data_IF_009215363019
#
_entry.id   IF_009215363019
#
_cell.length_a   1.000
_cell.length_b   1.000
_cell.length_c   1.000
_cell.angle_alpha   90.00
_cell.angle_beta   90.00
_cell.angle_gamma   90.00
#
_symmetry.space_group_name_H-M   'P 1'
#
loop_
_entity.id
_entity.type
_entity.pdbx_description
1 polymer ?
#
# COMPACT_ATOMS: atom_id res chain seq x y z
N UNK A 1 4.81 7.45 32.19
CA UNK A 1 4.57 7.42 30.91
C UNK A 1 3.30 7.54 30.62
N UNK A 2 2.73 8.39 29.07
CA UNK A 2 1.94 7.89 28.45
C UNK A 2 1.51 6.57 27.62
N UNK A 3 0.67 5.86 28.20
CA UNK A 3 0.95 4.98 27.36
C UNK A 3 -0.27 4.98 26.20
N UNK A 4 0.64 5.75 25.28
CA UNK A 4 0.09 6.16 23.59
C UNK A 4 -0.41 4.91 22.88
N UNK A 5 -1.62 4.61 22.34
CA UNK A 5 -1.99 3.09 21.79
C UNK A 5 -0.81 3.56 20.46
N UNK A 6 0.10 2.84 20.04
CA UNK A 6 0.14 2.55 18.38
C UNK A 6 -0.43 2.79 17.49
N UNK A 7 -0.39 3.89 16.24
CA UNK A 7 -1.64 4.13 15.43
C UNK A 7 -1.16 3.22 13.94
N UNK A 8 -2.27 2.31 13.41
CA UNK A 8 -1.77 1.64 12.44
C UNK A 8 -3.22 1.80 11.16
N UNK A 9 -2.75 1.98 10.06
CA UNK A 9 -3.60 2.26 9.18
C UNK A 9 -3.68 1.45 8.51
N UNK A 10 -4.92 0.76 8.09
CA UNK A 10 -4.99 -0.72 7.47
C UNK A 10 -5.12 0.14 6.12
N UNK A 11 -4.78 0.01 5.00
CA UNK A 11 -4.76 0.35 3.37
C UNK A 11 -4.77 -1.20 2.19
N UNK A 12 -5.58 -1.00 1.90
CA UNK A 12 -5.32 -2.11 0.64
C UNK A 12 -6.36 -1.67 -0.42
N UNK A 13 -6.19 -2.69 -2.03
CA UNK A 13 -7.10 -2.30 -2.77
C UNK A 13 -8.61 -2.96 -2.17
N UNK A 14 -9.50 -3.00 -2.95
CA UNK A 14 -11.02 -3.64 -2.61
C UNK A 14 -10.75 -5.11 -2.55
N UNK A 15 -11.33 -5.74 -1.85
CA UNK A 15 -11.77 -7.34 -2.19
C UNK A 15 -10.54 -8.05 -1.52
N UNK A 16 -9.51 -7.05 -0.86
CA UNK A 16 -8.44 -8.37 -0.35
C UNK A 16 -8.19 -8.60 0.91
N UNK A 17 -9.34 -8.71 1.18
CA UNK A 17 -9.82 -9.06 2.33
C UNK A 17 -9.30 -8.33 3.76
N UNK A 18 -8.81 -6.78 3.84
CA UNK A 18 -8.92 -6.01 4.22
C UNK A 18 -9.75 -5.80 5.62
N UNK A 19 -10.82 -5.70 5.46
CA UNK A 19 -12.19 -6.06 6.42
C UNK A 19 -11.89 -7.27 6.86
N UNK A 20 -11.60 -8.30 6.46
CA UNK A 20 -11.51 -9.65 7.69
C UNK A 20 -10.09 -9.41 8.43
N UNK A 21 -8.91 -8.62 7.93
CA UNK A 21 -7.95 -8.14 8.46
C UNK A 21 -8.51 -7.54 9.74
N UNK A 22 -8.69 -6.54 9.60
CA UNK A 22 -8.96 -5.45 10.85
C UNK A 22 -10.52 -6.56 11.81
N UNK A 23 -11.01 -7.46 11.56
CA UNK A 23 -11.96 -7.46 12.22
C UNK A 23 -11.04 -8.82 13.38
N UNK A 24 -10.39 -9.83 12.67
CA UNK A 24 -9.20 -10.50 13.76
C UNK A 24 -8.10 -9.67 13.86
N UNK A 25 -8.13 -8.67 14.08
CA UNK A 25 -6.57 -8.04 14.84
C UNK A 25 -7.48 -7.52 15.71
N UNK A 26 -8.84 -6.44 15.45
CA UNK A 26 -9.66 -5.66 16.96
C UNK A 26 -10.44 -7.00 17.66
N UNK A 27 -11.27 -7.88 17.11
CA UNK A 27 -11.88 -9.22 17.97
C UNK A 27 -13.22 -8.39 17.35
N UNK A 28 -13.53 -7.53 16.75
CA UNK A 28 -14.59 -6.77 16.28
C UNK A 28 -14.83 -5.90 17.42
N UNK A 29 -14.20 -5.36 18.28
CA UNK A 29 -13.99 -4.57 19.28
C UNK A 29 -13.58 -2.82 18.50
N UNK A 30 -15.05 -2.08 17.42
CA UNK A 30 -14.77 -1.50 16.43
C UNK A 30 -15.78 -0.43 17.02
N UNK A 31 -15.18 0.95 16.49
CA UNK A 31 -16.39 1.91 16.24
C UNK A 31 -16.13 2.55 14.85
N UNK A 32 -17.63 2.43 14.70
CA UNK A 32 -17.69 3.14 12.91
C UNK A 32 -18.73 4.46 13.27
N UNK A 33 -18.30 5.62 12.62
CA UNK A 33 -18.44 6.80 12.44
C UNK A 33 -18.04 6.92 11.03
N UNK A 34 -18.34 8.32 10.66
CA UNK A 34 -17.75 8.69 9.36
C UNK A 34 -16.76 10.06 9.40
N UNK A 35 -16.18 10.25 8.88
CA UNK A 35 -14.91 11.24 8.54
C UNK A 35 -15.54 12.61 8.81
N UNK A 36 -14.89 13.31 9.67
CA UNK A 36 -15.74 14.86 9.48
C UNK A 36 -15.87 15.40 8.41
N UNK A 37 -17.18 16.01 7.82
CA UNK A 37 -17.76 16.83 7.18
C UNK A 37 -17.97 15.85 5.56
N UNK A 38 -17.38 14.40 5.32
CA UNK A 38 -18.13 13.42 4.63
C UNK A 38 -18.53 12.29 4.84
N UNK A 39 -19.56 11.86 4.09
CA UNK A 39 -20.25 10.66 3.70
C UNK A 39 -19.10 9.13 3.92
N UNK A 40 -18.08 9.41 3.87
CA UNK A 40 -17.51 8.23 4.27
C UNK A 40 -16.99 7.29 5.08
N UNK A 41 -17.52 6.46 5.75
CA UNK A 41 -17.25 5.38 6.78
C UNK A 41 -15.69 5.63 7.53
N UNK A 42 -15.93 5.83 8.59
CA UNK A 42 -14.67 5.45 9.44
C UNK A 42 -14.43 4.19 10.33
N UNK A 43 -13.66 3.43 10.27
CA UNK A 43 -13.77 2.59 11.16
C UNK A 43 -12.54 2.65 11.99
N UNK A 44 -12.47 2.45 13.71
CA UNK A 44 -11.81 2.12 13.96
C UNK A 44 -11.72 1.05 15.23
N UNK A 45 -10.69 0.42 15.70
CA UNK A 45 -10.48 -0.71 16.40
C UNK A 45 -9.46 -0.90 17.24
N UNK A 46 -9.49 -1.56 18.41
CA UNK A 46 -8.23 -1.86 19.38
C UNK A 46 -8.29 -3.22 19.21
N UNK A 47 -6.17 -3.13 19.00
CA UNK A 47 -5.68 -4.50 19.25
C UNK A 47 -4.83 -4.95 20.11
N UNK A 48 -4.82 -5.96 20.94
CA UNK A 48 -3.81 -6.31 21.63
C UNK A 48 -2.65 -6.74 21.40
N UNK A 49 -1.52 -6.35 21.18
CA UNK A 49 -0.28 -6.61 20.74
C UNK A 49 0.72 -7.18 21.66
N UNK A 50 1.64 -8.02 20.90
CA UNK A 50 2.86 -8.60 21.89
C UNK A 50 3.49 -7.50 23.08
N UNK A 51 3.96 -7.79 24.45
CA UNK A 51 4.87 -7.27 24.63
C UNK A 51 4.36 -6.65 25.66
N UNK A 52 2.43 -6.84 25.77
CA UNK A 52 1.65 -5.91 26.35
C UNK A 52 1.04 -4.55 26.17
N UNK A 53 1.79 -4.27 24.87
CA UNK A 53 1.55 -2.90 24.27
C UNK A 53 0.05 -2.99 23.42
N UNK A 54 -0.26 -2.17 23.22
CA UNK A 54 -1.46 -1.66 22.27
C UNK A 54 -1.59 -1.13 21.13
N UNK A 55 -2.56 -1.38 19.69
CA UNK A 55 -2.66 -0.02 19.00
C UNK A 55 -4.17 -0.07 18.77
N UNK A 56 -4.03 1.23 18.00
CA UNK A 56 -5.46 1.72 17.80
C UNK A 56 -5.67 1.24 15.96
N UNK A 57 -6.10 0.44 15.70
CA UNK A 57 -6.05 -0.09 14.17
C UNK A 57 -7.23 0.86 13.46
N UNK A 58 -6.53 1.87 12.43
CA UNK A 58 -7.54 2.39 11.58
C UNK A 58 -8.13 1.83 10.06
N UNK A 59 -9.35 1.81 10.08
CA UNK A 59 -9.20 0.72 8.32
C UNK A 59 -9.60 1.74 7.42
N UNK A 60 -9.08 2.16 6.61
CA UNK A 60 -9.02 2.90 5.01
C UNK A 60 -9.68 2.44 4.24
N UNK A 61 -10.19 3.29 3.12
CA UNK A 61 -11.46 3.11 2.71
C UNK A 61 -10.71 2.37 1.37
N UNK A 62 -10.96 1.58 0.83
CA UNK A 62 -10.79 0.84 -0.08
C UNK A 62 -9.84 1.50 -1.13
N UNK A 63 -8.60 1.12 -1.79
CA UNK A 63 -7.92 2.07 -3.37
C UNK A 63 -7.04 1.31 -4.18
N UNK A 64 -7.22 1.48 -5.77
CA UNK A 64 -6.50 1.07 -6.31
C UNK A 64 -4.90 1.50 -6.36
N UNK A 65 -4.87 2.94 -5.91
CA UNK A 65 -3.62 3.72 -6.29
C UNK A 65 -3.88 5.18 -5.54
N UNK A 66 -2.84 6.10 -5.07
CA UNK A 66 -3.01 7.52 -4.80
C UNK A 66 -3.00 8.34 -5.60
N UNK A 67 -3.82 7.94 -7.06
CA UNK A 67 -4.17 8.57 -7.94
C UNK A 67 -5.38 8.69 -8.21
N UNK A 68 -6.10 9.69 -7.14
CA UNK A 68 -7.82 9.82 -6.36
C UNK A 68 -8.45 9.81 -7.95
N UNK A 69 -9.74 9.40 -7.90
CA UNK A 69 -10.54 9.56 -9.03
C UNK A 69 -12.09 9.52 -8.04
N UNK A 70 -11.62 9.42 -7.12
CA UNK A 70 -13.20 9.86 -5.50
C UNK A 70 -12.52 10.35 -3.91
N UNK A 71 -13.78 10.93 -3.97
CA UNK A 71 -13.73 11.46 -2.46
C UNK A 71 -12.79 10.45 -1.43
N UNK A 72 -13.00 9.07 -1.48
CA UNK A 72 -13.13 8.21 -0.59
C UNK A 72 -11.60 8.08 -0.95
N UNK A 73 -10.67 8.33 -1.90
CA UNK A 73 -9.27 8.18 -2.46
C UNK A 73 -8.81 9.40 -1.63
N UNK A 74 -9.35 10.83 -1.87
CA UNK A 74 -8.70 11.57 -1.61
C UNK A 74 -8.32 11.84 -0.12
N UNK A 75 -9.37 11.21 0.69
CA UNK A 75 -9.37 11.32 2.38
C UNK A 75 -8.14 10.42 2.51
N UNK A 76 -8.36 9.58 1.82
CA UNK A 76 -7.21 8.59 2.12
C UNK A 76 -5.55 8.97 2.09
N UNK A 77 -5.73 9.95 1.04
CA UNK A 77 -3.95 10.73 0.54
C UNK A 77 -4.29 12.00 1.52
N UNK A 78 -5.22 12.56 2.06
CA UNK A 78 -4.73 13.80 2.84
C UNK A 78 -4.19 12.93 4.33
N UNK A 79 -4.91 12.11 4.54
CA UNK A 79 -4.00 11.83 5.63
C UNK A 79 -2.89 11.29 6.11
N UNK A 80 -2.87 10.44 4.59
CA UNK A 80 -1.40 9.91 4.99
C UNK A 80 0.02 11.05 4.22
N UNK A 81 -0.95 11.95 4.01
CA UNK A 81 0.42 13.20 3.80
C UNK A 81 0.40 14.35 5.46
N UNK A 82 -0.91 14.10 6.15
CA UNK A 82 -1.14 15.69 7.29
C UNK A 82 -0.30 14.57 8.37
N UNK A 83 1.44 14.47 8.62
CA UNK A 83 2.01 14.10 9.74
C UNK A 83 1.04 15.04 11.38
N UNK A 84 0.49 15.83 11.17
CA UNK A 84 -0.38 16.92 12.27
C UNK A 84 -1.60 16.22 12.91
N UNK A 85 -2.30 15.26 11.55
CA UNK A 85 -3.55 14.77 11.62
C UNK A 85 -3.17 13.61 13.08
N UNK A 86 -4.67 13.98 13.56
CA UNK A 86 -4.51 12.85 15.10
C UNK A 86 -4.45 11.44 14.23
N UNK A 87 -5.45 10.63 13.51
CA UNK A 87 -5.50 9.88 12.65
C UNK A 87 -3.76 9.33 12.34
N UNK A 88 -3.19 10.17 11.72
CA UNK A 88 -1.86 9.93 11.20
C UNK A 88 -0.97 8.40 11.58
N UNK A 89 -0.50 7.63 10.90
CA UNK A 89 -0.77 6.47 11.78
C UNK A 89 1.13 6.39 11.71
N UNK A 90 1.53 5.66 13.01
CA UNK A 90 2.95 5.02 13.22
C UNK A 90 3.19 3.98 12.12
N UNK A 91 2.83 3.43 11.79
CA UNK A 91 3.09 2.55 10.66
C UNK A 91 1.48 1.99 9.76
N UNK A 92 1.97 1.89 8.41
CA UNK A 92 1.23 1.52 7.56
C UNK A 92 0.81 -0.21 7.37
N UNK A 93 0.20 -0.79 7.12
CA UNK A 93 -0.02 -2.06 6.84
C UNK A 93 -0.86 -2.76 5.74
N UNK A 94 -0.39 -2.89 4.43
CA UNK A 94 -0.56 -2.45 3.38
C UNK A 94 -1.34 -4.21 2.88
N UNK A 95 -2.69 -3.93 2.62
CA UNK A 95 -3.17 -5.64 2.97
C UNK A 95 -3.21 -5.75 1.29
N UNK A 96 -3.14 -6.86 0.95
CA UNK A 96 -2.45 -7.24 -1.03
C UNK A 96 -3.39 -8.51 -0.91
N UNK A 97 -3.34 -9.20 -2.32
CA UNK A 97 -3.83 -10.51 -2.18
C UNK A 97 -2.64 -11.42 -3.20
N UNK A 98 -2.68 -12.69 -2.78
CA UNK A 98 -1.35 -13.61 -3.70
C UNK A 98 -1.59 -13.65 -5.34
N UNK A 99 -3.46 -13.90 -5.13
CA UNK A 99 -3.61 -13.93 -6.68
C UNK A 99 -2.73 -12.75 -7.48
N UNK A 100 -3.74 -11.20 -7.56
CA UNK A 100 -3.95 -10.01 -7.64
C UNK A 100 -2.42 -9.22 -7.23
N UNK A 101 -1.44 -10.16 -7.05
CA UNK A 101 -0.21 -9.21 -6.02
C UNK A 101 0.09 -7.95 -7.02
N UNK A 102 0.47 -8.53 -8.31
CA UNK A 102 1.01 -7.23 -9.43
C UNK A 102 -0.17 -6.27 -9.35
N UNK A 103 -1.09 -6.25 -9.42
CA UNK A 103 -2.03 -4.56 -8.92
C UNK A 103 -2.09 -4.28 -8.10
N UNK A 104 -2.03 -5.06 -7.02
CA UNK A 104 -2.08 -4.57 -5.42
C UNK A 104 -0.38 -3.95 -5.22
N UNK A 105 0.17 -4.19 -5.68
CA UNK A 105 1.65 -3.99 -5.46
C UNK A 105 2.03 -2.45 -5.90
N UNK A 106 1.23 -2.05 -6.47
CA UNK A 106 1.09 -0.27 -6.92
C UNK A 106 0.81 0.44 -6.55
N UNK A 107 -0.06 0.27 -5.28
CA UNK A 107 -0.92 1.22 -3.92
C UNK A 107 0.20 1.07 -2.81
N UNK A 108 0.71 -0.64 -2.95
CA UNK A 108 2.04 -0.73 -1.98
C UNK A 108 3.12 0.42 -2.43
N UNK A 109 3.66 0.70 -3.20
CA UNK A 109 4.97 0.88 -3.44
C UNK A 109 4.67 2.18 -3.94
N UNK A 110 3.66 3.01 -3.85
CA UNK A 110 3.12 4.65 -4.25
C UNK A 110 3.08 5.04 -2.10
N UNK A 111 2.68 3.95 -1.33
CA UNK A 111 2.31 4.27 0.44
C UNK A 111 3.37 4.13 0.61
N UNK A 112 4.67 3.06 0.13
CA UNK A 112 6.18 2.78 0.34
C UNK A 112 7.10 4.62 0.40
N UNK A 113 6.86 4.93 -0.94
CA UNK A 113 7.47 5.80 -1.29
C UNK A 113 6.89 7.87 -0.53
N UNK A 114 5.88 7.39 0.74
CA UNK A 114 5.76 8.30 1.33
C UNK A 114 6.48 8.46 2.90
N UNK A 115 7.85 7.24 2.75
CA UNK A 115 8.66 7.24 4.06
C UNK A 115 7.81 6.93 5.33
N UNK A 116 6.84 6.29 4.98
CA UNK A 116 5.68 6.11 6.62
C UNK A 116 6.53 4.45 6.73
N UNK A 117 6.64 4.21 7.98
CA UNK A 117 6.97 2.96 8.33
C UNK A 117 6.04 1.63 8.03
N UNK A 118 6.23 0.55 6.72
CA UNK A 118 5.00 0.06 5.99
C UNK A 118 5.16 -1.56 6.40
N UNK A 119 4.73 -2.12 6.33
CA UNK A 119 4.54 -3.48 6.23
C UNK A 119 3.54 -3.98 5.21
N UNK A 120 3.95 -5.22 4.15
CA UNK A 120 3.39 -5.20 3.33
C UNK A 120 2.57 -6.84 3.96
N UNK A 121 1.34 -7.17 3.72
CA UNK A 121 0.53 -8.20 4.24
C UNK A 121 -0.02 -8.36 2.93
N UNK A 122 0.31 -9.99 2.75
CA UNK A 122 0.07 -10.95 1.48
C UNK A 122 -0.99 -11.83 1.97
N UNK A 123 -2.24 -11.18 2.06
CA UNK A 123 -3.44 -12.18 2.15
C UNK A 123 -3.76 -13.62 1.41
N UNK A 124 -4.60 -14.29 1.76
CA UNK A 124 -4.87 -15.66 0.89
C UNK A 124 -4.25 -16.54 0.64
N UNK A 125 -3.35 -16.45 1.26
CA UNK A 125 -1.92 -17.45 1.27
C UNK A 125 -2.65 -18.93 1.48
N UNK A 126 -3.67 -19.23 2.09
CA UNK A 126 -4.30 -20.63 1.56
C UNK A 126 -4.77 -21.18 0.20
N UNK A 127 -4.65 -20.11 -0.10
CA UNK A 127 -5.07 -20.14 -1.96
C UNK A 127 -3.57 -20.65 -2.56
N UNK A 128 -2.51 -20.80 -2.04
CA UNK A 128 -1.37 -20.58 -3.04
C UNK A 128 -1.24 -21.89 -3.36
N UNK A 129 -0.92 -22.60 -2.59
CA UNK A 129 -1.24 -24.64 -2.72
C UNK A 129 -2.18 -24.72 -3.72
N UNK A 130 -4.12 -24.46 -3.64
CA UNK A 130 -4.14 -24.10 -4.38
C UNK A 130 -4.21 -24.10 -5.92
N UNK A 131 -3.65 -23.27 -6.37
CA UNK A 131 -3.58 -22.29 -7.56
C UNK A 131 -1.92 -22.54 -7.69
N UNK A 132 -1.20 -23.45 -7.28
CA UNK A 132 0.27 -23.29 -7.30
C UNK A 132 1.62 -22.10 -7.69
N UNK A 133 1.14 -21.07 -6.69
CA UNK A 133 1.81 -20.22 -6.30
C UNK A 133 2.97 -20.30 -5.20
N UNK A 134 3.86 -19.85 -5.91
CA UNK A 134 4.93 -20.15 -4.84
C UNK A 134 5.34 -18.79 -4.58
N UNK A 135 5.84 -18.28 -3.70
CA UNK A 135 6.69 -16.52 -3.08
C UNK A 135 8.02 -16.62 -2.43
N UNK A 136 9.02 -16.28 -2.99
CA UNK A 136 10.27 -16.15 -1.97
C UNK A 136 10.56 -14.51 -1.50
N UNK A 137 9.79 -15.11 -0.77
CA UNK A 137 9.53 -13.96 1.06
C UNK A 137 10.73 -13.07 1.18
N UNK A 138 11.84 -14.21 1.30
CA UNK A 138 13.47 -12.94 1.63
C UNK A 138 13.50 -12.32 0.66
N UNK A 139 13.68 -12.58 -0.75
CA UNK A 139 13.73 -11.72 -1.70
C UNK A 139 12.94 -10.49 -2.34
N UNK A 140 11.51 -10.82 -2.12
CA UNK A 140 10.70 -9.80 -2.07
C UNK A 140 10.86 -8.75 -1.00
N UNK A 141 11.55 -8.78 0.41
CA UNK A 141 11.89 -8.45 1.57
C UNK A 141 12.77 -7.29 0.86
N UNK A 142 13.64 -7.96 0.40
CA UNK A 142 14.64 -7.12 -0.24
C UNK A 142 15.00 -6.26 -0.99
N UNK A 143 14.13 -6.52 -1.81
CA UNK A 143 13.47 -5.84 -3.13
C UNK A 143 12.73 -4.43 -2.27
N UNK A 144 11.72 -4.41 -1.98
CA UNK A 144 10.75 -3.77 -1.40
C UNK A 144 10.97 -3.08 -0.26
N UNK A 145 12.26 -3.14 0.68
CA UNK A 145 13.28 -2.90 1.47
C UNK A 145 12.07 -2.83 2.50
N UNK A 146 11.01 -3.98 2.95
CA UNK A 146 9.87 -3.83 3.82
C UNK A 146 9.77 -4.94 4.40
N UNK A 147 8.92 -5.73 5.64
CA UNK A 147 8.61 -6.99 5.95
C UNK A 147 7.39 -7.14 5.67
N UNK A 148 7.50 -8.37 5.16
CA UNK A 148 6.10 -9.27 4.89
C UNK A 148 5.65 -10.40 5.43
N UNK A 149 4.17 -10.26 6.04
CA UNK A 149 3.57 -11.10 6.98
C UNK A 149 2.46 -11.67 5.54
N UNK A 150 2.65 -13.19 5.17
CA UNK A 150 1.91 -14.16 4.62
C UNK A 150 1.10 -14.69 5.78
N UNK A 151 -0.20 -14.40 5.25
CA UNK A 151 -1.54 -14.53 6.14
C UNK A 151 -2.68 -15.23 5.70
N UNK A 152 -3.26 -15.67 6.28
CA UNK A 152 -4.92 -16.25 5.71
C UNK A 152 -6.07 -15.48 6.87
N UNK A 153 -6.90 -14.32 6.54
CA UNK A 153 -7.74 -13.66 7.63
C UNK A 153 -8.68 -14.62 7.74
N UNK A 154 -9.09 -15.45 6.33
CA UNK A 154 -9.90 -16.45 6.89
C UNK A 154 -10.08 -17.74 7.78
N UNK A 155 -8.49 -17.82 7.57
CA UNK A 155 -8.34 -19.28 8.74
C UNK A 155 -7.73 -18.84 9.80
N UNK A 156 -7.37 -17.22 10.49
CA UNK A 156 -6.39 -17.16 11.06
C UNK A 156 -5.33 -17.45 11.39
N UNK A 157 -4.67 -17.60 10.26
CA UNK A 157 -2.66 -17.94 10.06
C UNK A 157 -2.15 -16.89 10.01
N UNK A 158 -0.95 -16.45 10.54
CA UNK A 158 0.03 -15.80 10.32
C UNK A 158 -0.41 -14.04 10.73
N UNK A 159 -1.28 -14.52 11.92
CA UNK A 159 -2.13 -13.22 12.29
C UNK A 159 -0.50 -12.82 13.65
N UNK A 160 -0.30 -13.24 14.29
CA UNK A 160 0.54 -13.15 15.31
C UNK A 160 1.60 -12.76 15.01
N UNK A 161 2.67 -13.18 13.91
CA UNK A 161 3.26 -12.85 13.48
C UNK A 161 3.46 -11.06 12.71
N UNK A 162 2.43 -11.18 12.07
CA UNK A 162 1.76 -9.55 11.58
C UNK A 162 1.70 -9.00 13.29
N UNK A 163 1.56 -8.99 14.19
CA UNK A 163 1.58 -8.47 15.28
C UNK A 163 2.95 -7.77 15.62
N UNK A 164 3.63 -8.79 15.83
CA UNK A 164 4.90 -8.97 15.88
C UNK A 164 5.51 -7.83 15.33
N UNK A 165 5.87 -7.94 13.76
CA UNK A 165 6.21 -6.91 12.73
C UNK A 165 5.41 -5.49 13.40
N UNK A 166 3.99 -5.39 13.94
CA UNK A 166 3.55 -3.93 13.87
C UNK A 166 4.35 -3.68 15.39
N UNK A 167 4.68 -4.51 16.42
CA UNK A 167 5.66 -3.96 17.80
C UNK A 167 6.68 -3.57 17.58
N UNK A 168 7.32 -4.35 16.32
CA UNK A 168 8.73 -3.56 16.04
C UNK A 168 8.91 -2.59 14.65
N UNK A 169 7.86 -1.67 14.40
CA UNK A 169 7.53 -1.14 13.11
C UNK A 169 8.53 -0.06 13.26
N UNK A 170 9.35 0.26 14.26
CA UNK A 170 10.47 1.21 14.47
C UNK A 170 11.88 0.84 13.61
N UNK A 171 11.98 -0.79 13.46
CA UNK A 171 12.90 -1.35 13.06
C UNK A 171 12.85 -1.28 11.32
N UNK A 172 11.19 -0.61 10.68
CA UNK A 172 11.27 -0.54 9.08
C UNK A 172 11.80 0.15 8.99
N UNK A 173 12.56 -0.44 7.33
CA UNK A 173 13.16 0.74 6.73
C UNK A 173 11.94 1.69 5.74
N UNK A 174 12.36 3.18 5.92
CA UNK A 174 11.59 3.81 5.60
C UNK A 174 12.23 4.29 4.01
N UNK A 175 13.17 3.84 3.22
CA UNK A 175 13.27 3.95 2.03
C UNK A 175 11.63 3.57 0.83
N UNK A 176 12.10 4.92 0.22
CA UNK A 176 11.03 4.08 -0.96
C UNK A 176 11.74 3.56 -1.81
N UNK A 177 10.29 2.38 -2.55
CA UNK A 177 10.85 2.08 -3.78
C UNK A 177 11.28 2.76 -5.07
N UNK A 178 10.72 3.38 -5.09
CA UNK A 178 11.33 4.21 -6.52
C UNK A 178 11.86 5.75 -6.13
N UNK A 179 12.80 6.07 -6.80
CA UNK A 179 13.02 7.49 -6.71
C UNK A 179 12.30 8.20 -8.05
N UNK A 180 11.39 9.48 -7.27
CA UNK A 180 10.68 10.45 -7.76
C UNK A 180 11.67 11.00 -8.94
N UNK A 181 12.62 11.42 -8.40
CA UNK A 181 13.27 11.91 -9.68
C UNK A 181 14.16 11.69 -11.16
N UNK A 182 13.82 9.82 -10.77
CA UNK A 182 13.87 9.32 -12.47
C UNK A 182 12.62 9.24 -13.50
N UNK A 183 11.45 9.84 -13.17
CA UNK A 183 10.30 10.34 -13.69
C UNK A 183 10.53 11.37 -14.55
N UNK A 184 11.60 12.90 -13.98
CA UNK A 184 11.53 13.81 -14.76
C UNK A 184 12.87 14.30 -13.45
N UNK A 185 13.71 13.72 -14.13
CA UNK A 185 15.09 14.78 -13.06
C UNK A 185 15.18 16.17 -12.74
N UNK A 186 14.93 16.53 -14.19
CA UNK A 186 15.28 18.46 -13.81
C UNK A 186 14.12 18.87 -12.93
N UNK A 187 12.72 18.55 -13.16
CA UNK A 187 11.57 19.06 -12.68
C UNK A 187 11.59 18.42 -10.96
N UNK A 188 11.97 17.23 -10.45
CA UNK A 188 12.34 16.82 -8.97
C UNK A 188 13.42 17.30 -8.69
N UNK A 189 14.22 17.54 -9.35
CA UNK A 189 15.69 18.12 -8.93
C UNK A 189 15.55 19.94 -8.05
N UNK A 190 14.80 20.79 -9.42
CA UNK A 190 14.11 21.86 -8.74
C UNK A 190 12.82 22.03 -7.96
N UNK A 191 12.33 21.02 -7.67
CA UNK A 191 11.27 20.75 -6.49
C UNK A 191 12.08 20.86 -5.15
N UNK A 192 13.22 19.85 -5.23
CA UNK A 192 14.04 19.54 -3.88
C UNK A 192 14.46 20.84 -3.61
N UNK A 193 15.56 21.37 -4.33
CA UNK A 193 15.76 22.74 -4.41
C UNK A 193 15.15 23.92 -3.78
N UNK A 194 13.84 23.68 -3.43
CA UNK A 194 12.58 24.95 -3.61
C UNK A 194 12.50 24.55 -2.04
N UNK A 195 12.12 23.34 -1.92
CA UNK A 195 11.33 22.75 -0.93
C UNK A 195 12.63 21.34 -0.25
N UNK A 196 13.73 21.65 0.33
CA UNK A 196 15.04 20.79 0.53
C UNK A 196 14.28 19.88 2.21
N UNK A 197 12.83 20.25 2.53
CA UNK A 197 12.39 20.14 3.99
C UNK A 197 11.59 18.97 3.59
N UNK A 198 11.32 18.46 2.60
CA UNK A 198 9.92 17.77 2.08
C UNK A 198 10.48 17.16 1.02
N UNK A 199 9.26 15.59 1.30
CA UNK A 199 9.58 14.71 0.61
C UNK A 199 8.90 14.78 -0.59
N UNK A 200 9.80 14.22 -1.57
CA UNK A 200 9.80 14.84 -3.09
C UNK A 200 8.25 13.44 -3.42
N UNK A 201 8.20 12.60 -3.07
CA UNK A 201 6.75 11.89 -3.76
C UNK A 201 5.26 12.75 -2.75
N UNK A 202 5.65 13.03 -1.65
CA UNK A 202 4.70 14.07 -0.79
C UNK A 202 4.04 15.54 -2.41
N UNK A 203 5.08 15.56 -2.44
CA UNK A 203 5.31 17.29 -3.47
C UNK A 203 4.40 16.76 -4.90
N UNK A 204 5.10 15.77 -5.16
CA UNK A 204 4.23 14.85 -6.34
C UNK A 204 2.87 14.77 -6.46
N UNK A 205 2.33 14.22 -4.84
CA UNK A 205 1.23 13.83 -4.81
C UNK A 205 0.20 15.04 -4.36
N UNK A 206 0.59 16.49 -4.05
CA UNK A 206 0.23 17.26 -4.22
C UNK A 206 -0.34 18.07 -5.40
N UNK A 207 0.76 18.16 -6.00
CA UNK A 207 0.59 18.45 -7.40
C UNK A 207 -0.54 17.88 -8.13
N UNK A 208 0.10 16.22 -8.54
CA UNK A 208 -0.42 15.91 -9.47
C UNK A 208 -2.38 15.40 -9.27
N UNK A 209 -2.22 15.31 -8.09
CA UNK A 209 -3.78 15.70 -7.40
C UNK A 209 -4.45 16.61 -6.64
N UNK A 210 -3.95 17.56 -6.56
CA UNK A 210 -4.17 18.56 -6.17
C UNK A 210 -5.48 18.68 -4.66
N UNK A 211 -4.55 18.08 -4.07
CA UNK A 211 -4.84 17.98 -2.81
C UNK A 211 -4.04 18.96 -1.63
N UNK A 212 -4.57 19.24 -0.87
CA UNK A 212 -4.14 20.82 0.03
C UNK A 212 -3.27 19.74 1.07
N UNK A 213 -2.29 20.32 1.39
CA UNK A 213 -1.58 19.91 2.55
C UNK A 213 -0.91 20.75 3.15
N UNK A 214 -1.22 21.72 4.48
CA UNK A 214 -1.21 22.46 5.26
C UNK A 214 -1.10 23.83 4.30
N UNK A 215 -0.22 24.61 4.45
CA UNK A 215 -0.09 25.22 3.91
C UNK A 215 0.42 25.27 2.05
N UNK A 216 0.59 23.63 1.67
CA UNK A 216 1.08 23.65 0.20
C UNK A 216 -0.37 23.31 -0.94
N UNK A 217 -0.12 23.68 -1.78
CA UNK A 217 -1.01 23.23 -2.75
C UNK A 217 -0.84 23.37 -3.82
N UNK A 218 -1.33 23.06 -4.97
CA UNK A 218 -0.47 22.53 -6.22
C UNK A 218 -0.57 24.21 -6.83
N UNK A 219 -1.58 25.34 -6.12
CA UNK A 219 -1.29 26.47 -6.97
C UNK A 219 0.30 27.11 -5.94
N UNK A 220 0.94 27.14 -4.91
CA UNK A 220 1.60 27.29 -4.24
C UNK A 220 2.72 26.45 -4.95
N UNK A 221 3.28 25.63 -4.81
CA UNK A 221 4.48 24.75 -5.19
C UNK A 221 4.12 24.98 -7.02
N UNK A 222 3.10 25.40 -7.90
CA UNK A 222 3.49 25.80 -9.62
C UNK A 222 3.72 26.96 -9.82
N UNK A 223 3.74 28.18 -8.23
CA UNK A 223 4.28 29.34 -8.73
C UNK A 223 5.33 29.57 -8.71
N UNK A 224 6.41 28.97 -10.01
CA UNK A 224 7.81 29.18 -10.46
C UNK A 224 7.85 29.27 -11.40
N UNK A 225 9.04 28.85 -12.24
CA UNK A 225 9.79 29.22 -13.71
C UNK A 225 9.81 28.14 -14.26
N UNK A 226 8.99 26.95 -13.31
CA UNK A 226 9.55 25.16 -13.93
C UNK A 226 8.12 24.49 -13.70
N UNK A 227 7.26 25.26 -13.45
CA UNK A 227 6.02 25.02 -13.26
C UNK A 227 5.22 23.94 -14.44
N UNK A 228 4.72 23.07 -14.66
CA UNK A 228 4.44 22.25 -16.03
C UNK A 228 2.30 22.48 -15.92
N UNK A 229 2.13 22.37 -16.81
CA UNK A 229 0.95 22.16 -17.80
C UNK A 229 0.26 21.08 -17.04
N UNK A 230 -1.45 21.28 -16.74
CA UNK A 230 -2.23 20.02 -16.70
C UNK A 230 -1.49 18.74 -17.66
N UNK A 231 -1.30 19.02 -18.79
CA UNK A 231 -0.98 17.78 -19.71
C UNK A 231 0.25 17.62 -19.92
N UNK A 232 1.45 17.84 -19.05
CA UNK A 232 2.35 17.89 -19.00
C UNK A 232 2.72 17.16 -17.33
N UNK A 233 2.02 17.40 -16.46
CA UNK A 233 1.49 16.75 -15.51
C UNK A 233 0.92 15.24 -15.37
N UNK A 234 0.03 15.03 -16.57
CA UNK A 234 -0.89 13.70 -16.54
C UNK A 234 -0.14 12.62 -17.47
N UNK A 235 1.16 13.77 -18.18
CA UNK A 235 2.38 12.74 -18.83
C UNK A 235 3.29 12.16 -17.78
N UNK A 236 3.59 13.12 -17.51
CA UNK A 236 4.29 12.78 -15.85
C UNK A 236 4.02 11.68 -15.03
N UNK A 237 2.42 11.50 -14.39
CA UNK A 237 1.91 10.19 -13.59
C UNK A 237 2.02 9.40 -14.61
N UNK A 238 1.42 9.26 -16.11
CA UNK A 238 1.21 7.67 -17.03
C UNK A 238 2.60 7.44 -16.99
N UNK A 239 3.95 8.12 -17.01
CA UNK A 239 5.34 7.66 -17.28
C UNK A 239 6.00 6.74 -15.80
N UNK A 240 5.40 7.44 -14.74
CA UNK A 240 5.24 7.08 -12.96
C UNK A 240 4.59 6.12 -13.13
N UNK A 241 3.48 5.27 -13.48
CA UNK A 241 2.39 4.69 -13.40
C UNK A 241 3.40 3.44 -14.07
N UNK A 242 4.08 3.60 -15.62
CA UNK A 242 5.19 2.69 -16.66
C UNK A 242 6.47 1.77 -15.85
N UNK A 243 6.86 3.18 -14.72
CA UNK A 243 7.76 2.53 -13.72
C UNK A 243 7.73 1.95 -13.10
N UNK A 244 6.54 2.25 -12.14
CA UNK A 244 6.08 1.48 -11.57
C UNK A 244 5.75 -0.15 -11.51
N UNK A 245 5.07 -0.28 -13.14
CA UNK A 245 5.08 -1.49 -13.38
C UNK A 245 5.83 -1.94 -13.99
N UNK A 246 6.87 -1.64 -14.31
CA UNK A 246 8.54 -2.17 -14.66
C UNK A 246 9.20 -2.68 -13.39
N UNK A 247 9.02 -2.02 -12.60
CA UNK A 247 9.68 -2.25 -10.75
C UNK A 247 9.01 -3.52 -10.46
N UNK A 248 8.15 -3.38 -10.26
CA UNK A 248 6.81 -4.55 -10.14
C UNK A 248 6.84 -5.70 -10.80
N UNK A 249 7.03 -5.87 -12.30
CA UNK A 249 7.51 -6.84 -12.98
C UNK A 249 8.28 -7.54 -12.69
N UNK A 250 9.54 -6.70 -12.96
CA UNK A 250 10.99 -7.63 -12.50
C UNK A 250 10.59 -8.34 -10.82
N UNK A 251 10.58 -7.40 -9.98
CA UNK A 251 10.43 -7.40 -8.85
C UNK A 251 9.07 -9.24 -9.08
N UNK A 252 8.09 -8.89 -9.30
CA UNK A 252 7.60 -10.78 -9.68
C UNK A 252 8.19 -11.82 -10.30
N UNK A 253 9.20 -11.19 -10.98
CA UNK A 253 9.94 -12.59 -12.33
C UNK A 253 10.91 -13.03 -11.16
N UNK A 254 11.07 -12.42 -10.03
CA UNK A 254 12.54 -13.09 -8.96
C UNK A 254 11.63 -13.62 -7.90
N UNK A 255 10.35 -13.07 -7.56
CA UNK A 255 9.59 -13.26 -6.25
C UNK A 255 8.72 -14.22 -6.35
N UNK A 256 8.25 -14.35 -6.90
CA UNK A 256 6.90 -15.22 -7.78
C UNK A 256 6.67 -16.12 -8.73
N UNK A 257 6.67 -17.79 -8.23
CA UNK A 257 6.34 -18.35 -9.52
C UNK A 257 4.73 -19.19 -9.59
N UNK A 258 4.70 -19.57 -10.50
CA UNK A 258 3.07 -20.21 -10.73
C UNK A 258 3.88 -21.78 -11.28
N UNK A 259 3.14 -22.63 -10.76
CA UNK A 259 3.71 -24.18 -11.50
C UNK A 259 2.21 -25.00 -11.47
N UNK A 260 1.59 -25.19 -12.76
CA UNK A 260 0.27 -25.21 -12.56
C UNK A 260 0.14 -26.82 -12.33
N UNK A 261 1.13 -27.07 -12.51
CA UNK A 261 1.52 -29.05 -12.32
C UNK A 261 1.04 -29.31 -10.50
N UNK A 262 1.39 -28.19 -10.43
CA UNK A 262 1.41 -28.75 -8.77
C UNK A 262 -0.51 -28.13 -7.56
N UNK A 263 -0.63 -27.04 -9.18
CA UNK A 263 -2.28 -26.66 -8.45
C UNK A 263 -3.07 -28.23 -7.84
N UNK A 264 -3.83 -27.76 -6.81
CA UNK A 264 -5.07 -28.48 -6.09
C UNK A 264 -6.18 -28.38 -6.96
N UNK A 265 -6.15 -27.26 -7.70
CA UNK A 265 -7.65 -26.61 -7.84
C UNK A 265 -8.37 -27.72 -9.14
N UNK A 266 -9.27 -28.57 -8.97
CA UNK A 266 -9.63 -29.39 -10.20
C UNK A 266 -10.31 -27.71 -11.54
N UNK A 267 -10.67 -26.55 -11.12
CA UNK A 267 -10.59 -25.36 -12.41
C UNK A 267 -9.33 -25.20 -12.62
N UNK A 268 -8.21 -25.15 -11.61
CA UNK A 268 -7.20 -24.65 -12.34
C UNK A 268 -6.35 -25.96 -13.02
N UNK A 269 -6.35 -27.08 -13.14
CA UNK A 269 -6.28 -28.62 -14.13
C UNK A 269 -7.54 -28.32 -15.16
N UNK A 270 -8.53 -27.79 -15.57
CA UNK A 270 -9.28 -27.46 -16.81
C UNK A 270 -8.64 -26.39 -17.47
N UNK A 271 -8.32 -25.21 -16.45
CA UNK A 271 -8.05 -24.25 -17.55
C UNK A 271 -6.21 -24.16 -18.62
N UNK A 272 -5.59 -25.25 -18.05
CA UNK A 272 -4.76 -25.43 -18.79
C UNK A 272 -4.93 -26.35 -19.24
N UNK A 273 -6.16 -27.47 -19.56
CA UNK A 273 -6.01 -28.65 -20.50
C UNK A 273 -6.93 -27.46 -21.39
N UNK A 274 -7.71 -26.75 -21.31
CA UNK A 274 -8.53 -25.61 -22.60
C UNK A 274 -7.48 -24.33 -22.74
N UNK A 275 -6.41 -24.10 -22.16
CA UNK A 275 -5.60 -22.68 -22.71
C UNK A 275 -4.62 -23.76 -23.73
N UNK A 276 -4.20 -24.66 -23.33
CA UNK A 276 -3.13 -25.73 -24.41
C UNK A 276 -2.96 -25.07 -25.76
N UNK A 277 -1.92 -24.66 -26.28
CA UNK A 277 -1.78 -24.15 -27.79
C UNK A 277 -2.10 -25.99 -28.91
N UNK A 278 -2.15 -26.77 -28.42
CA UNK A 278 -1.70 -28.07 -29.31
C UNK A 278 -3.70 -28.70 -28.55
N UNK A 279 -4.50 -28.80 -27.63
CA UNK A 279 -5.37 -29.52 -27.17
C UNK A 279 -6.54 -28.56 -26.69
N UNK A 280 -6.81 -27.11 -26.79
CA UNK A 280 -7.94 -26.06 -26.43
C UNK A 280 -8.76 -25.55 -28.02
N UNK A 281 -9.73 -26.72 -28.12
CA UNK A 281 -10.73 -26.08 -29.31
C UNK A 281 -12.04 -25.73 -28.42
#
# INVERSE_FOLDING_TARGET
MKNTSLKVALIGNPNTGKTSLFNQLTGLNQQVGNYPGVTVERKVGTCSLPQNKKATILDLPGTYSLNANSLDENLVIELLLNKNDKDYPDVAVVVTEVENLKRNLLLFTQIKDLEIPTILVINMADQMALKGISLDIPKLEEALKTKIALISSRKATGIEGLKELIVDYELLSTEPCLNASEIDSEYFNNLRRIYPNQQLYKLWLVISQDVNFGELSKKVIQNNSFSKSDDELKKLQHKETIKRYQFINDLLKIGKSIDPSKAKDLSSKLDIIITHKIGGY
#
